data_IF_932657011529
#
_entry.id   IF_932657011529
#
_cell.length_a   1.000
_cell.length_b   1.000
_cell.length_c   1.000
_cell.angle_alpha   90.00
_cell.angle_beta   90.00
_cell.angle_gamma   90.00
#
_symmetry.space_group_name_H-M   'P 1'
#
loop_
_entity.id
_entity.type
_entity.pdbx_description
1 polymer ?
#
# COMPACT_ATOMS: atom_id res chain seq x y z
N UNK A 1 -5.78 56.21 -3.55
CA UNK A 1 -5.13 54.87 -3.94
C UNK A 1 -4.13 54.33 -2.53
N UNK A 2 -4.53 53.23 -1.96
CA UNK A 2 -4.53 52.36 -1.02
C UNK A 2 -3.10 51.35 -1.86
N UNK A 3 -1.61 51.80 -1.01
CA UNK A 3 -0.64 50.80 -1.49
C UNK A 3 -1.01 49.20 -0.17
N UNK A 4 -0.69 48.02 -0.88
CA UNK A 4 -1.07 46.76 -0.34
C UNK A 4 0.48 46.55 0.81
N UNK A 5 0.24 46.33 1.54
CA UNK A 5 1.65 45.35 2.37
C UNK A 5 2.52 44.19 2.02
N UNK A 6 3.55 44.70 2.18
CA UNK A 6 4.52 43.48 1.63
C UNK A 6 4.59 43.02 2.88
N UNK A 7 4.66 41.46 2.16
CA UNK A 7 5.11 40.02 3.11
C UNK A 7 6.11 39.62 3.10
N UNK A 8 7.47 40.05 4.35
CA UNK A 8 8.40 39.35 4.35
C UNK A 8 8.63 37.53 4.81
N UNK A 9 9.63 36.67 4.05
CA UNK A 9 9.49 35.55 4.52
C UNK A 9 10.51 34.85 5.26
N UNK A 10 10.09 34.44 6.31
CA UNK A 10 10.54 33.47 7.43
C UNK A 10 11.27 32.69 6.76
N UNK A 11 12.37 33.03 7.11
CA UNK A 11 13.62 31.04 6.55
C UNK A 11 13.66 31.02 8.11
N UNK A 12 13.50 29.60 7.95
CA UNK A 12 13.40 28.89 8.86
C UNK A 12 15.16 28.13 8.86
N UNK A 13 16.10 28.80 9.73
CA UNK A 13 17.59 27.93 9.38
C UNK A 13 17.57 26.75 10.37
N UNK A 14 17.82 25.33 9.71
CA UNK A 14 18.58 24.26 10.21
C UNK A 14 19.94 24.52 10.29
N UNK A 15 20.15 24.14 11.45
CA UNK A 15 22.40 24.04 12.09
C UNK A 15 22.41 22.67 11.81
N UNK A 16 23.40 22.36 11.50
CA UNK A 16 24.01 21.44 10.94
C UNK A 16 25.48 21.01 11.82
N UNK A 17 25.37 19.95 12.65
CA UNK A 17 26.49 19.63 13.45
C UNK A 17 26.88 18.57 12.48
N UNK A 18 28.43 18.41 12.14
CA UNK A 18 29.39 17.28 11.67
C UNK A 18 29.95 16.63 12.62
N UNK A 19 30.23 15.48 12.94
CA UNK A 19 31.41 15.03 13.78
C UNK A 19 31.91 13.98 12.84
N UNK A 20 33.16 13.17 12.64
CA UNK A 20 33.76 12.36 11.48
C UNK A 20 34.72 11.20 12.12
N UNK A 21 34.95 10.67 10.93
CA UNK A 21 36.02 9.69 10.64
C UNK A 21 35.36 8.29 11.05
N UNK A 22 35.91 7.32 10.50
CA UNK A 22 36.64 6.77 9.38
C UNK A 22 36.87 5.48 9.04
N UNK A 23 37.84 4.18 8.46
CA UNK A 23 37.43 3.72 7.50
C UNK A 23 37.45 2.25 8.25
N UNK A 24 36.92 1.22 7.64
CA UNK A 24 37.17 -0.52 8.15
C UNK A 24 38.01 -0.91 7.26
N UNK A 25 38.74 -2.11 8.09
CA UNK A 25 39.50 -2.76 7.45
C UNK A 25 39.14 -4.27 7.15
N UNK A 26 39.78 -4.89 6.09
CA UNK A 26 39.50 -5.83 5.77
C UNK A 26 40.02 -7.44 6.42
N UNK A 27 39.60 -8.40 5.89
CA UNK A 27 39.90 -10.07 6.68
C UNK A 27 38.71 -10.99 5.73
N UNK A 28 38.73 -11.86 5.31
CA UNK A 28 39.74 -12.21 4.53
C UNK A 28 40.12 -13.64 4.96
N UNK A 29 39.18 -14.99 4.96
CA UNK A 29 38.87 -16.36 5.49
C UNK A 29 38.53 -17.31 4.01
N UNK A 30 39.19 -17.81 3.97
CA UNK A 30 39.07 -19.03 2.92
C UNK A 30 38.56 -20.58 3.71
N UNK A 31 37.23 -21.12 2.78
CA UNK A 31 36.45 -22.32 3.37
C UNK A 31 37.76 -23.15 3.40
N UNK A 32 38.01 -24.14 4.63
CA UNK A 32 38.51 -25.86 4.54
C UNK A 32 37.37 -26.53 3.72
N UNK A 33 38.26 -27.73 3.68
CA UNK A 33 37.60 -29.03 2.80
C UNK A 33 36.71 -29.51 3.70
N UNK A 34 35.39 -29.67 3.13
CA UNK A 34 34.63 -30.74 3.14
C UNK A 34 34.31 -31.97 2.80
N UNK A 35 34.59 -33.22 3.74
CA UNK A 35 34.54 -34.57 3.62
C UNK A 35 33.40 -34.83 2.07
N UNK A 36 33.17 -35.87 1.36
CA UNK A 36 32.52 -36.24 0.64
C UNK A 36 31.05 -36.91 0.99
N UNK A 37 29.91 -36.18 0.89
CA UNK A 37 28.75 -37.03 1.64
C UNK A 37 28.04 -38.62 0.79
N UNK A 38 27.91 -38.88 2.20
CA UNK A 38 26.92 -40.68 1.79
C UNK A 38 26.46 -40.91 0.14
N UNK A 39 26.40 -41.64 -0.77
CA UNK A 39 25.24 -42.07 -1.63
C UNK A 39 24.04 -42.25 -1.00
N UNK A 40 22.97 -41.63 -1.77
CA UNK A 40 21.75 -42.20 -1.37
C UNK A 40 20.67 -43.14 -1.71
N UNK A 41 20.44 -43.68 -0.43
CA UNK A 41 19.51 -45.09 -0.49
C UNK A 41 18.78 -44.60 -1.26
N UNK A 42 18.26 -45.62 -2.09
CA UNK A 42 17.09 -45.58 -3.52
C UNK A 42 15.63 -46.07 -2.37
N UNK A 43 15.25 -45.02 -2.19
CA UNK A 43 14.06 -44.71 -1.27
C UNK A 43 12.72 -44.90 -2.51
N UNK A 44 11.92 -46.07 -2.53
CA UNK A 44 10.71 -46.47 -3.28
C UNK A 44 9.68 -45.52 -3.28
N UNK A 45 9.59 -44.13 -3.22
CA UNK A 45 8.31 -43.55 -2.83
C UNK A 45 6.71 -44.26 -2.59
N UNK A 46 6.06 -43.79 -1.78
CA UNK A 46 5.01 -44.65 -2.05
C UNK A 46 3.61 -43.32 -2.49
N UNK A 47 2.80 -43.83 -3.26
CA UNK A 47 2.02 -43.00 -3.87
C UNK A 47 1.15 -41.72 -2.48
N UNK A 48 2.18 -40.82 -2.85
CA UNK A 48 1.56 -39.56 -2.14
C UNK A 48 -0.04 -39.34 -2.43
N UNK A 49 -1.11 -39.38 -1.07
CA UNK A 49 -2.10 -38.80 -1.46
C UNK A 49 -2.41 -37.79 -2.37
N UNK A 50 -3.24 -37.89 -3.38
CA UNK A 50 -3.88 -36.90 -3.95
C UNK A 50 -4.42 -35.21 -3.07
N UNK A 51 -3.20 -34.58 -3.04
CA UNK A 51 -3.63 -33.05 -2.22
C UNK A 51 -4.40 -32.18 -3.02
N UNK A 52 -5.78 -31.82 -2.01
CA UNK A 52 -6.74 -31.05 -2.75
C UNK A 52 -5.82 -30.29 -3.56
N UNK A 53 -6.87 -29.65 -4.50
CA UNK A 53 -6.19 -28.80 -5.79
C UNK A 53 -5.76 -27.45 -4.91
N UNK A 54 -4.60 -26.83 -5.18
CA UNK A 54 -3.74 -25.83 -4.56
C UNK A 54 -4.81 -24.71 -5.20
N UNK A 55 -5.39 -23.71 -4.64
CA UNK A 55 -6.04 -22.67 -4.85
C UNK A 55 -4.96 -21.46 -5.40
N UNK A 56 -6.44 -21.50 -6.23
CA UNK A 56 -5.65 -20.82 -7.64
C UNK A 56 -5.12 -19.19 -7.60
N UNK A 57 -3.95 -18.78 -7.98
CA UNK A 57 -2.97 -17.85 -7.69
C UNK A 57 -3.86 -16.55 -7.75
N UNK A 58 -3.99 -15.57 -6.41
CA UNK A 58 -4.77 -14.52 -5.70
C UNK A 58 -3.93 -13.62 -7.43
N UNK A 59 -5.53 -12.50 -7.70
CA UNK A 59 -4.62 -11.70 -8.73
C UNK A 59 -4.53 -10.59 -7.80
N UNK A 60 -3.40 -10.02 -7.69
CA UNK A 60 -2.04 -9.13 -7.02
C UNK A 60 -3.07 -7.95 -6.92
N UNK A 61 -3.47 -7.80 -8.38
CA UNK A 61 -3.97 -6.13 -8.51
C UNK A 61 -5.26 -6.04 -8.49
N UNK A 62 -6.48 -6.78 -8.55
CA UNK A 62 -7.46 -6.45 -8.53
C UNK A 62 -7.82 -6.85 -6.64
N UNK A 63 -8.53 -6.14 -6.05
CA UNK A 63 -8.71 -6.22 -4.63
C UNK A 63 -10.67 -6.18 -4.61
N UNK A 64 -11.11 -6.73 -3.63
CA UNK A 64 -12.91 -6.75 -3.45
C UNK A 64 -12.38 -6.59 -1.84
N UNK A 65 -13.95 -6.29 -1.67
CA UNK A 65 -14.14 -5.93 -0.10
C UNK A 65 -13.82 -7.60 0.86
N UNK A 66 -14.11 -8.88 0.12
CA UNK A 66 -13.83 -10.30 0.56
C UNK A 66 -12.77 -10.63 0.24
N UNK A 67 -11.86 -9.60 -0.61
CA UNK A 67 -10.64 -10.50 -0.64
C UNK A 67 -9.65 -8.78 -0.80
N UNK A 68 -9.07 -8.57 0.70
CA UNK A 68 -7.99 -7.31 0.31
C UNK A 68 -6.68 -7.86 0.68
N UNK A 69 -6.61 -8.67 1.33
CA UNK A 69 -5.04 -8.77 1.93
C UNK A 69 -4.20 -8.91 1.08
N UNK A 70 -3.03 -7.78 0.88
CA UNK A 70 -2.20 -7.65 -0.24
C UNK A 70 -1.33 -7.41 0.24
N UNK A 71 -0.07 -8.31 0.27
CA UNK A 71 1.56 -8.27 0.04
C UNK A 71 2.14 -6.95 -0.38
N UNK A 72 2.18 -6.75 -1.65
CA UNK A 72 2.89 -5.62 -2.61
C UNK A 72 1.86 -4.50 -2.47
N UNK A 73 2.38 -3.12 -2.09
CA UNK A 73 1.89 -2.07 -1.87
C UNK A 73 2.39 -1.06 -2.60
N UNK A 74 2.56 0.22 -3.37
CA UNK A 74 2.68 1.01 -3.69
C UNK A 74 2.37 2.63 -3.36
N UNK A 75 3.13 3.50 -3.19
CA UNK A 75 2.73 4.89 -3.25
C UNK A 75 3.23 5.96 -3.83
N UNK A 76 2.92 6.87 -4.10
CA UNK A 76 3.35 8.32 -5.40
C UNK A 76 3.43 9.06 -3.87
N UNK A 77 5.22 9.92 -4.37
CA UNK A 77 5.97 10.44 -3.37
C UNK A 77 6.50 11.71 -4.18
N UNK A 78 6.88 12.81 -3.37
CA UNK A 78 7.87 13.52 -4.20
C UNK A 78 9.29 12.95 -3.71
N UNK A 79 10.21 13.28 -5.17
CA UNK A 79 11.73 13.70 -4.60
C UNK A 79 12.11 14.05 -3.70
N UNK A 80 11.47 14.84 -2.74
CA UNK A 80 12.14 15.33 -1.40
C UNK A 80 12.02 14.31 -0.42
N UNK A 81 10.42 13.55 -0.39
CA UNK A 81 9.82 12.55 0.47
C UNK A 81 11.18 11.37 0.12
N UNK A 82 11.61 10.81 -1.40
CA UNK A 82 12.66 10.43 -1.15
C UNK A 82 14.02 10.24 -0.61
N UNK A 83 14.15 11.44 -0.50
CA UNK A 83 15.30 12.22 -0.24
C UNK A 83 15.50 11.69 1.59
N UNK A 84 13.86 12.11 1.55
CA UNK A 84 14.07 12.10 3.75
C UNK A 84 14.24 10.33 3.65
N UNK A 85 13.62 9.60 2.96
CA UNK A 85 13.74 8.15 2.91
C UNK A 85 14.80 7.62 3.17
N UNK A 86 15.68 8.20 2.00
CA UNK A 86 17.13 7.77 1.70
C UNK A 86 18.33 7.97 3.12
N UNK A 87 17.82 9.19 3.88
CA UNK A 87 18.45 9.77 4.86
C UNK A 87 18.02 9.38 6.07
N UNK A 88 16.86 8.90 6.25
CA UNK A 88 16.06 8.48 7.90
C UNK A 88 16.03 6.96 7.97
N UNK A 89 16.17 6.32 6.93
CA UNK A 89 15.82 4.80 6.61
C UNK A 89 14.22 4.63 7.27
N UNK A 90 13.48 5.59 7.41
CA UNK A 90 12.03 5.66 7.74
C UNK A 90 10.99 5.76 7.29
N UNK A 91 9.73 4.78 6.46
CA UNK A 91 9.25 4.87 5.57
C UNK A 91 7.72 5.25 6.30
N UNK A 92 7.21 5.62 7.39
CA UNK A 92 6.73 5.85 8.35
C UNK A 92 6.81 6.72 9.36
N UNK A 93 6.59 7.94 8.84
CA UNK A 93 7.25 9.77 9.07
C UNK A 93 5.75 10.29 10.00
N UNK A 94 4.77 10.34 8.87
CA UNK A 94 3.68 11.43 9.38
C UNK A 94 2.95 10.35 10.37
N UNK A 95 2.91 11.66 11.43
CA UNK A 95 1.52 11.43 12.08
C UNK A 95 0.44 12.33 12.21
N UNK A 96 -0.73 11.85 12.23
CA UNK A 96 -2.22 12.65 11.69
C UNK A 96 -2.41 13.86 12.32
N UNK A 97 -1.06 13.91 13.04
CA UNK A 97 -1.71 15.71 13.99
C UNK A 97 -1.00 16.94 13.30
N UNK A 98 -0.78 16.73 11.86
CA UNK A 98 -0.56 17.89 11.08
C UNK A 98 -0.92 18.08 9.94
N UNK A 99 -2.25 18.97 9.58
CA UNK A 99 -3.39 19.48 8.68
C UNK A 99 -4.40 18.84 8.92
N UNK A 100 -5.06 18.89 7.83
CA UNK A 100 -6.43 18.19 8.12
C UNK A 100 -6.39 16.83 8.45
N UNK A 101 -7.43 16.54 9.54
CA UNK A 101 -7.86 14.88 9.93
C UNK A 101 -8.64 13.99 8.31
N UNK A 102 -7.52 12.98 8.48
CA UNK A 102 -7.75 11.86 7.28
C UNK A 102 -9.27 11.36 7.23
N UNK A 103 -9.98 10.96 6.22
CA UNK A 103 -11.35 10.67 6.62
C UNK A 103 -10.94 8.95 7.06
N UNK A 104 -9.77 8.39 6.91
CA UNK A 104 -9.30 7.40 8.02
C UNK A 104 -9.92 7.98 9.49
N UNK A 105 -9.01 8.73 9.65
CA UNK A 105 -9.00 8.54 11.28
C UNK A 105 -10.49 9.58 11.38
N UNK A 106 -11.14 10.59 10.79
CA UNK A 106 -12.10 10.71 11.32
C UNK A 106 -13.17 9.72 10.99
N UNK A 107 -13.25 8.36 10.16
CA UNK A 107 -14.06 7.10 10.78
C UNK A 107 -13.60 6.42 11.90
N UNK A 108 -12.57 6.25 12.45
CA UNK A 108 -11.70 5.29 13.25
C UNK A 108 -12.52 6.13 14.78
N UNK A 109 -12.57 7.68 14.47
CA UNK A 109 -13.21 8.48 15.69
C UNK A 109 -14.77 7.99 15.95
N UNK A 110 -15.43 7.75 15.37
CA UNK A 110 -16.89 7.79 15.83
C UNK A 110 -17.17 5.86 16.11
N UNK A 111 -15.99 5.29 15.98
CA UNK A 111 -16.01 3.84 16.22
C UNK A 111 -15.07 4.08 17.91
N UNK A 112 -14.64 5.19 18.77
CA UNK A 112 -13.71 4.67 19.62
C UNK A 112 -14.42 3.85 20.87
N UNK A 113 -15.99 4.62 20.99
CA UNK A 113 -16.50 4.48 22.10
C UNK A 113 -17.01 2.69 21.99
N UNK A 114 -17.16 2.46 20.41
CA UNK A 114 -18.09 0.88 20.65
C UNK A 114 -17.12 -0.01 20.18
N UNK A 115 -15.99 0.04 19.52
CA UNK A 115 -14.52 -0.93 19.02
C UNK A 115 -13.59 -0.88 19.41
N UNK A 116 -13.03 -2.00 20.40
CA UNK A 116 -11.39 -1.61 21.02
C UNK A 116 -10.64 -1.44 19.81
N UNK A 117 -10.53 -2.43 18.53
CA UNK A 117 -9.68 -2.02 17.46
C UNK A 117 -9.30 -0.75 17.01
N UNK A 118 -10.70 0.34 17.39
CA UNK A 118 -10.49 1.55 17.02
C UNK A 118 -9.52 2.28 17.70
N UNK A 119 -9.68 1.98 18.61
CA UNK A 119 -8.70 2.65 19.51
C UNK A 119 -7.27 2.18 19.32
N UNK A 120 -6.81 0.60 19.38
CA UNK A 120 -5.62 0.22 18.38
C UNK A 120 -4.85 1.41 17.28
N UNK A 121 -6.16 1.13 16.88
CA UNK A 121 -5.22 1.37 15.19
C UNK A 121 -5.07 3.48 15.09
N UNK A 122 -6.21 3.86 15.96
CA UNK A 122 -5.76 5.53 15.96
C UNK A 122 -4.90 5.93 17.03
N UNK A 123 -4.57 5.20 18.13
CA UNK A 123 -3.77 5.82 19.27
C UNK A 123 -2.67 5.05 19.90
N UNK A 124 -2.28 4.05 19.62
CA UNK A 124 -1.37 3.03 19.63
C UNK A 124 -0.13 3.51 19.33
N UNK A 125 1.07 3.72 19.68
CA UNK A 125 1.75 4.43 19.21
C UNK A 125 2.80 3.58 18.02
N UNK A 126 2.35 2.61 17.71
CA UNK A 126 3.10 1.90 16.81
C UNK A 126 2.41 1.47 15.30
N UNK A 127 0.76 2.31 15.79
CA UNK A 127 -0.34 2.67 14.42
C UNK A 127 -0.64 4.26 14.21
N UNK A 128 -0.50 5.06 14.85
CA UNK A 128 -0.31 6.32 14.62
C UNK A 128 0.39 6.99 13.44
N UNK A 129 1.72 6.11 12.98
CA UNK A 129 2.45 6.82 12.24
C UNK A 129 1.90 6.17 10.33
N UNK A 130 1.43 6.73 9.80
CA UNK A 130 0.75 5.95 8.33
C UNK A 130 1.41 6.45 6.95
N UNK A 131 0.95 5.59 6.33
CA UNK A 131 1.35 5.78 4.84
C UNK A 131 0.23 5.42 3.97
N UNK A 132 -0.29 6.12 2.87
CA UNK A 132 -1.51 5.59 1.88
C UNK A 132 -0.71 5.03 0.75
N UNK A 133 -0.87 3.71 0.55
CA UNK A 133 -0.86 3.25 -1.00
C UNK A 133 -1.98 2.36 -1.55
N UNK A 134 -1.51 1.67 -2.40
CA UNK A 134 -2.95 0.96 -3.13
C UNK A 134 -1.79 -0.10 -4.06
N UNK A 135 -2.72 -1.15 -4.33
CA UNK A 135 -2.00 -2.36 -5.22
C UNK A 135 -1.57 -1.82 -6.46
N UNK A 136 -1.80 -1.12 -6.99
CA UNK A 136 -1.32 -0.86 -8.83
C UNK A 136 -1.35 1.10 -8.48
N UNK A 137 0.18 1.11 -8.66
CA UNK A 137 0.71 2.62 -8.67
C UNK A 137 -0.69 3.41 -10.04
N UNK A 138 -1.09 2.83 -11.28
CA UNK A 138 -1.79 3.78 -11.78
C UNK A 138 -3.29 4.20 -11.32
N UNK A 139 -3.10 3.25 -10.31
CA UNK A 139 -4.94 3.79 -9.80
C UNK A 139 -5.04 4.84 -8.85
N UNK A 140 -3.66 4.92 -8.50
CA UNK A 140 -3.34 6.68 -7.41
C UNK A 140 -2.76 7.93 -8.26
N UNK A 141 -2.02 7.63 -9.33
CA UNK A 141 -1.08 8.46 -9.98
C UNK A 141 -1.88 9.62 -10.44
N UNK A 142 -3.33 10.20 -10.10
CA UNK A 142 -3.70 11.11 -11.01
C UNK A 142 -4.42 12.00 -9.61
N UNK A 143 -4.15 10.97 -8.85
CA UNK A 143 -4.63 11.53 -7.42
C UNK A 143 -6.25 11.72 -7.16
N UNK A 144 -6.67 12.32 -6.11
CA UNK A 144 -8.09 12.48 -5.68
C UNK A 144 -7.99 14.37 -5.71
N UNK A 145 -9.04 14.69 -6.57
CA UNK A 145 -9.33 16.54 -6.96
C UNK A 145 -8.45 17.12 -7.61
N UNK A 146 -8.16 18.02 -6.77
CA UNK A 146 -6.94 18.96 -7.70
C UNK A 146 -5.42 18.69 -6.87
N UNK A 147 -5.55 17.57 -5.97
CA UNK A 147 -4.47 16.87 -5.08
C UNK A 147 -3.61 16.08 -5.87
N UNK A 148 -2.64 15.86 -5.89
CA UNK A 148 -0.99 15.03 -6.41
C UNK A 148 -0.18 14.83 -5.45
N UNK A 149 0.36 13.33 -5.58
CA UNK A 149 1.14 12.98 -4.53
C UNK A 149 2.59 12.74 -4.90
N UNK A 150 2.70 13.46 -5.98
CA UNK A 150 4.56 13.37 -6.41
C UNK A 150 4.49 11.95 -7.58
N UNK A 151 5.66 12.57 -8.03
CA UNK A 151 6.44 11.39 -9.64
C UNK A 151 7.20 10.62 -9.21
N UNK A 152 7.67 10.20 -7.75
CA UNK A 152 8.60 9.10 -7.48
C UNK A 152 7.55 8.18 -7.05
N UNK A 153 8.12 6.88 -6.24
CA UNK A 153 7.18 5.87 -6.27
C UNK A 153 7.84 4.95 -4.84
N UNK A 154 7.48 4.44 -4.39
CA UNK A 154 8.10 3.63 -2.99
C UNK A 154 6.85 1.99 -3.55
N UNK A 155 7.71 1.21 -3.23
CA UNK A 155 7.09 -0.01 -3.76
C UNK A 155 7.83 -0.34 -1.62
N UNK A 156 6.39 -1.18 -1.07
CA UNK A 156 6.40 -1.70 -0.15
C UNK A 156 5.96 -3.16 -0.07
N UNK A 157 6.54 -3.88 0.80
CA UNK A 157 7.00 -5.43 0.76
C UNK A 157 6.13 -5.42 1.74
N UNK A 158 4.98 -5.64 2.76
CA UNK A 158 4.63 -6.32 4.16
C UNK A 158 5.33 -7.62 4.48
N UNK A 159 5.32 -8.22 5.42
CA UNK A 159 5.85 -9.37 6.01
C UNK A 159 4.69 -10.28 5.73
N UNK A 160 5.27 -11.78 5.52
CA UNK A 160 4.55 -13.01 5.70
C UNK A 160 3.39 -13.37 6.67
N UNK A 161 3.71 -12.82 7.65
CA UNK A 161 3.03 -12.99 8.87
C UNK A 161 2.05 -12.15 9.44
N UNK A 162 2.02 -10.95 8.72
CA UNK A 162 1.21 -9.51 8.58
C UNK A 162 -0.19 -9.58 8.79
N UNK A 163 -1.36 -9.19 9.17
CA UNK A 163 -2.36 -9.61 8.87
C UNK A 163 -2.75 -7.86 8.50
N UNK A 164 -3.80 -8.43 7.63
CA UNK A 164 -4.78 -7.06 7.07
C UNK A 164 -6.26 -6.56 7.60
N UNK A 165 -6.28 -5.60 8.17
CA UNK A 165 -7.36 -5.26 8.90
C UNK A 165 -8.39 -4.69 7.21
N UNK A 166 -9.82 -5.09 7.44
CA UNK A 166 -10.74 -4.82 6.62
C UNK A 166 -11.44 -3.26 7.05
N UNK A 167 -11.74 -2.30 6.68
CA UNK A 167 -12.08 -1.49 7.35
C UNK A 167 -13.28 -0.83 6.56
N UNK A 168 -14.30 -1.00 7.19
CA UNK A 168 -16.07 -0.26 6.39
C UNK A 168 -16.83 0.32 7.30
N UNK A 169 -16.53 1.51 7.62
CA UNK A 169 -17.24 2.63 8.83
C UNK A 169 -18.33 2.06 8.73
N UNK A 170 -19.24 1.58 7.67
CA UNK A 170 -20.55 2.22 7.06
C UNK A 170 -21.46 0.33 7.37
N UNK A 171 -20.39 -0.52 7.94
CA UNK A 171 -20.63 -1.91 7.72
C UNK A 171 -21.20 -2.25 9.03
N UNK A 172 -22.27 -3.23 9.27
CA UNK A 172 -22.49 -3.78 10.49
C UNK A 172 -21.57 -4.17 11.15
N UNK A 173 -20.34 -5.24 10.86
CA UNK A 173 -19.07 -5.36 11.34
C UNK A 173 -17.59 -4.80 10.16
N UNK A 174 -17.93 -3.78 11.49
CA UNK A 174 -17.31 -2.59 10.50
C UNK A 174 -15.16 -3.04 10.70
N UNK A 175 -14.89 -3.56 10.87
CA UNK A 175 -13.80 -4.88 11.01
C UNK A 175 -13.49 -6.21 10.71
N UNK A 176 -13.11 -6.59 9.63
CA UNK A 176 -12.77 -7.72 9.26
C UNK A 176 -11.17 -8.15 9.20
N UNK A 177 -10.45 -9.02 9.60
CA UNK A 177 -9.05 -9.21 9.18
C UNK A 177 -9.26 -10.33 8.42
N UNK A 178 -7.67 -10.54 7.37
CA UNK A 178 -7.58 -11.50 6.38
C UNK A 178 -5.71 -11.48 6.97
N UNK A 179 -5.12 -12.55 6.99
CA UNK A 179 -4.01 -13.14 6.93
C UNK A 179 -3.05 -12.89 5.43
N UNK A 180 -1.92 -12.91 5.02
CA UNK A 180 -1.64 -12.55 4.06
C UNK A 180 -1.80 -13.90 2.49
N UNK A 181 -2.60 -15.11 3.24
CA UNK A 181 -3.26 -16.34 2.20
C UNK A 181 -4.52 -16.06 2.02
N UNK A 182 -4.73 -14.28 2.84
CA UNK A 182 -6.31 -14.11 2.42
C UNK A 182 -7.50 -15.09 3.19
N UNK A 183 -7.01 -15.84 4.12
CA UNK A 183 -7.99 -16.37 4.93
C UNK A 183 -8.42 -15.38 6.33
N UNK A 184 -9.57 -15.82 6.45
CA UNK A 184 -10.29 -15.33 7.49
C UNK A 184 -9.54 -14.89 8.56
N UNK A 185 -9.37 -14.15 9.54
CA UNK A 185 -8.34 -14.05 11.16
C UNK A 185 -9.81 -13.33 12.18
N UNK A 186 -10.13 -14.00 13.73
CA UNK A 186 -10.57 -13.65 14.25
C UNK A 186 -9.79 -12.54 15.11
N UNK A 187 -10.94 -11.64 15.23
CA UNK A 187 -10.61 -10.21 16.00
C UNK A 187 -9.73 -9.90 16.85
N UNK A 188 -9.54 -11.20 17.63
CA UNK A 188 -9.29 -11.57 19.20
C UNK A 188 -7.94 -11.66 18.89
N UNK A 189 -7.37 -11.77 18.02
CA UNK A 189 -5.99 -12.10 17.84
C UNK A 189 -5.57 -11.16 17.22
N UNK A 190 -5.67 -9.71 16.24
CA UNK A 190 -5.17 -8.45 16.55
C UNK A 190 -5.40 -7.65 17.86
N UNK A 191 -6.50 -8.13 18.68
CA UNK A 191 -6.74 -7.13 20.43
C UNK A 191 -5.30 -8.03 20.89
N UNK A 192 -4.80 -9.10 20.66
CA UNK A 192 -3.96 -9.93 21.77
C UNK A 192 -2.33 -9.52 21.24
N UNK A 193 -2.55 -9.48 19.67
CA UNK A 193 -1.12 -9.35 19.06
C UNK A 193 -1.72 -8.43 17.81
N UNK A 194 -1.54 -6.78 18.18
CA UNK A 194 -1.83 -5.64 17.43
C UNK A 194 -0.43 -5.54 16.56
N UNK A 195 1.20 -5.35 17.37
CA UNK A 195 2.12 -5.80 16.14
C UNK A 195 2.23 -6.73 15.03
N UNK A 196 0.65 -7.49 14.70
CA UNK A 196 0.98 -8.72 13.68
C UNK A 196 -0.09 -7.85 12.66
N UNK A 197 -0.47 -6.14 13.14
CA UNK A 197 -1.40 -5.65 11.81
C UNK A 197 -0.46 -4.73 11.35
N UNK A 198 -0.14 -5.52 9.82
CA UNK A 198 0.40 -4.55 8.91
C UNK A 198 -0.25 -3.18 7.98
N UNK A 199 -1.64 -3.60 7.66
CA UNK A 199 -1.73 -2.81 7.21
C UNK A 199 -3.53 -2.09 7.38
N UNK A 200 -4.23 -1.30 7.20
CA UNK A 200 -5.59 -1.56 6.90
C UNK A 200 -6.28 -1.02 5.78
N UNK A 201 -7.14 -1.55 4.92
CA UNK A 201 -8.08 -1.74 3.53
C UNK A 201 -9.15 -0.90 4.45
N UNK A 202 -9.23 0.37 4.14
CA UNK A 202 -10.02 1.59 4.89
C UNK A 202 -10.70 1.54 3.29
N UNK A 203 -12.24 1.57 3.43
CA UNK A 203 -12.98 1.96 2.26
C UNK A 203 -14.15 2.87 2.64
N UNK A 204 -14.45 3.79 1.86
CA UNK A 204 -15.22 5.13 1.80
C UNK A 204 -16.44 4.81 0.92
N UNK A 205 -17.36 4.47 1.02
CA UNK A 205 -18.46 4.21 -0.01
C UNK A 205 -19.65 4.53 0.66
N UNK A 206 -20.01 5.33 1.91
CA UNK A 206 -21.27 5.92 2.40
C UNK A 206 -22.04 6.41 1.51
N UNK A 207 -23.07 6.64 2.24
CA UNK A 207 -23.85 7.58 1.36
C UNK A 207 -24.18 9.23 1.20
N UNK A 208 -23.37 9.60 2.23
CA UNK A 208 -22.80 10.76 2.77
C UNK A 208 -21.34 10.84 1.95
N UNK A 209 -21.08 10.55 1.54
CA UNK A 209 -19.61 10.67 1.03
C UNK A 209 -19.87 10.75 -0.77
N UNK A 210 -18.94 12.15 -0.80
CA UNK A 210 -18.88 12.62 -2.23
C UNK A 210 -18.51 11.95 -3.35
N UNK A 211 -17.12 11.35 -2.63
CA UNK A 211 -16.36 10.22 -3.91
C UNK A 211 -16.06 8.96 -2.92
N UNK A 212 -16.68 7.94 -3.84
CA UNK A 212 -16.43 6.45 -2.99
C UNK A 212 -14.69 6.27 -3.15
N UNK A 213 -13.73 5.57 -2.57
CA UNK A 213 -12.80 5.28 -2.26
C UNK A 213 -12.60 4.25 -1.34
N UNK A 214 -11.32 4.04 -2.11
CA UNK A 214 -10.82 2.60 -0.92
C UNK A 214 -9.02 2.83 -0.67
N UNK A 215 -8.44 2.56 0.29
CA UNK A 215 -6.96 2.66 0.27
C UNK A 215 -6.39 1.57 1.15
N UNK A 216 -5.54 1.69 0.67
CA UNK A 216 -4.72 1.07 2.52
C UNK A 216 -3.88 1.64 2.80
N UNK A 217 -3.73 1.56 4.31
CA UNK A 217 -3.04 2.54 5.15
C UNK A 217 -2.07 1.51 5.81
N UNK A 218 -0.61 1.67 5.48
CA UNK A 218 0.44 0.75 5.83
C UNK A 218 0.68 1.75 7.57
N UNK A 219 0.72 1.26 8.41
CA UNK A 219 0.44 1.94 9.72
C UNK A 219 1.00 0.93 10.54
N UNK A 220 2.10 0.15 10.39
CA UNK A 220 3.33 -0.83 10.95
C UNK A 220 4.64 -0.68 10.33
N UNK A 221 5.55 -0.18 10.67
CA UNK A 221 7.02 -0.25 10.27
C UNK A 221 7.59 -1.66 10.20
N UNK A 222 7.17 -2.39 11.98
CA UNK A 222 7.94 -3.64 12.06
C UNK A 222 7.46 -5.24 11.55
N UNK A 223 6.41 -4.58 10.44
CA UNK A 223 5.22 -5.26 9.39
C UNK A 223 5.57 -5.52 8.46
N UNK A 224 6.44 -4.19 8.04
CA UNK A 224 7.19 -4.26 6.40
C UNK A 224 8.76 -4.88 6.25
N UNK A 225 8.44 -5.85 5.57
CA UNK A 225 9.53 -6.73 5.23
C UNK A 225 10.92 -6.09 4.47
N UNK A 226 10.18 -5.04 3.72
CA UNK A 226 11.15 -4.26 2.61
C UNK A 226 10.36 -3.17 2.15
N UNK A 227 11.08 -2.37 2.29
CA UNK A 227 10.37 -0.98 1.27
C UNK A 227 11.51 -0.61 0.02
N UNK A 228 11.52 -0.20 -1.09
CA UNK A 228 12.55 0.27 -1.91
C UNK A 228 11.79 1.54 -3.11
N UNK A 229 13.07 1.91 -3.52
CA UNK A 229 12.66 3.17 -4.57
C UNK A 229 13.76 3.18 -5.55
N UNK A 230 13.25 3.78 -6.93
CA UNK A 230 14.38 3.87 -7.87
C UNK A 230 14.26 2.26 -8.56
N UNK A 231 13.90 1.22 -7.63
CA UNK A 231 14.82 -0.23 -8.38
C UNK A 231 14.27 -0.73 -9.77
N UNK A 232 14.96 -1.43 -10.17
CA UNK A 232 14.50 -2.68 -11.52
C UNK A 232 12.84 -2.91 -11.24
N UNK A 233 12.43 -3.19 -10.06
CA UNK A 233 11.91 -3.92 -9.97
C UNK A 233 10.15 -3.30 -10.03
N UNK A 234 10.64 -1.82 -9.34
CA UNK A 234 9.45 -0.74 -9.68
C UNK A 234 9.43 -0.15 -11.36
N UNK A 235 10.09 -0.66 -12.36
CA UNK A 235 10.27 -0.05 -13.10
C UNK A 235 9.72 -1.32 -14.20
N UNK A 236 10.21 -2.65 -13.84
CA UNK A 236 9.07 -3.61 -14.42
C UNK A 236 7.87 -3.93 -14.39
N UNK A 237 7.33 -3.37 -12.82
CA UNK A 237 6.16 -2.88 -12.26
C UNK A 237 5.14 -1.82 -13.17
N UNK A 238 5.76 -0.78 -13.43
CA UNK A 238 5.36 0.46 -14.61
C UNK A 238 5.51 0.03 -16.05
N UNK A 239 5.95 -0.94 -16.29
CA UNK A 239 6.03 -1.64 -17.87
C UNK A 239 5.12 -2.42 -18.02
N UNK A 240 4.72 -2.85 -17.00
CA UNK A 240 3.76 -4.17 -16.70
C UNK A 240 2.38 -2.98 -17.14
N UNK A 241 2.05 -2.17 -15.88
CA UNK A 241 0.75 -1.55 -16.51
C UNK A 241 0.71 -0.54 -17.32
N UNK A 242 1.88 0.28 -18.01
CA UNK A 242 1.45 0.79 -19.50
C UNK A 242 1.36 0.11 -20.09
N UNK A 243 1.76 -1.10 -20.59
CA UNK A 243 1.64 -2.21 -21.72
C UNK A 243 0.05 -2.94 -21.48
N UNK A 244 -0.26 -2.94 -19.81
CA UNK A 244 -2.31 -3.39 -19.91
C UNK A 244 -2.67 -2.39 -20.06
N UNK A 245 -2.42 -0.81 -19.88
CA UNK A 245 -3.09 0.22 -20.26
C UNK A 245 -3.28 0.90 -21.71
N UNK A 246 -2.36 0.82 -22.14
CA UNK A 246 -2.13 0.68 -23.65
C UNK A 246 -2.49 -0.31 -24.66
N UNK A 247 -3.06 -1.64 -23.89
CA UNK A 247 -3.92 -2.90 -24.27
C UNK A 247 -5.49 -2.65 -24.43
N UNK A 248 -5.52 -2.24 -23.00
CA UNK A 248 -6.75 -1.23 -22.61
C UNK A 248 -7.33 -0.51 -23.56
N UNK A 249 -6.99 0.66 -23.81
CA UNK A 249 -6.95 1.72 -24.32
C UNK A 249 -7.23 1.48 -25.59
N UNK A 250 -6.72 0.25 -26.41
CA UNK A 250 -6.73 -0.12 -27.76
C UNK A 250 -7.92 -1.16 -28.44
N UNK A 251 -7.79 -1.93 -26.97
CA UNK A 251 -9.09 -2.51 -27.28
C UNK A 251 -10.28 -3.23 -26.13
N UNK A 252 -10.27 -3.70 -25.13
CA UNK A 252 -11.48 -4.22 -24.80
C UNK A 252 -12.56 -2.75 -24.26
N UNK A 253 -11.93 -1.86 -24.15
CA UNK A 253 -12.32 -0.71 -22.97
C UNK A 253 -12.94 0.45 -24.22
N UNK A 254 -12.05 0.09 -25.23
CA UNK A 254 -12.28 1.18 -26.20
C UNK A 254 -13.37 1.27 -27.19
N UNK A 255 -14.11 -0.08 -27.18
CA UNK A 255 -15.14 -0.11 -27.39
C UNK A 255 -16.82 -0.25 -26.90
N UNK A 256 -16.48 0.69 -25.48
CA UNK A 256 -17.59 -0.27 -24.43
C UNK A 256 -18.48 1.16 -24.74
N UNK A 257 -20.13 1.01 -24.80
CA UNK A 257 -20.78 1.77 -25.25
C UNK A 257 -20.81 3.11 -24.09
N UNK A 258 -21.06 4.80 -24.23
CA UNK A 258 -20.64 5.88 -23.04
C UNK A 258 -21.25 5.59 -21.81
N UNK A 259 -22.69 4.19 -21.63
CA UNK A 259 -23.49 4.26 -20.55
C UNK A 259 -22.24 3.29 -19.98
N UNK A 260 -21.55 2.66 -20.27
CA UNK A 260 -21.05 1.41 -19.60
C UNK A 260 -19.73 2.11 -18.95
N UNK A 261 -19.41 3.19 -19.66
CA UNK A 261 -18.13 3.47 -19.26
C UNK A 261 -18.21 5.45 -18.00
N UNK A 262 -19.74 5.25 -17.98
CA UNK A 262 -19.96 6.15 -16.72
C UNK A 262 -20.51 4.86 -15.84
N UNK A 263 -20.17 3.57 -15.46
CA UNK A 263 -20.90 2.96 -14.65
C UNK A 263 -20.09 3.04 -13.79
N UNK A 264 -20.46 2.99 -12.29
CA UNK A 264 -19.67 3.31 -10.70
C UNK A 264 -18.91 2.17 -11.09
N UNK A 265 -17.46 2.01 -10.36
CA UNK A 265 -16.85 1.21 -9.93
C UNK A 265 -16.88 0.70 -8.61
N UNK A 266 -17.69 1.31 -7.76
CA UNK A 266 -18.18 0.52 -6.25
C UNK A 266 -19.15 -0.88 -6.39
N UNK A 267 -20.10 -0.79 -7.85
CA UNK A 267 -20.73 -1.56 -8.05
C UNK A 267 -19.68 -3.28 -7.92
N UNK A 268 -18.49 -3.35 -8.54
CA UNK A 268 -17.83 -4.80 -8.20
C UNK A 268 -16.86 -4.63 -7.19
N UNK A 269 -16.53 -3.94 -6.12
CA UNK A 269 -15.32 -3.59 -4.94
C UNK A 269 -16.16 -4.60 -3.83
N UNK A 270 -17.37 -4.88 -3.82
CA UNK A 270 -17.94 -5.96 -2.77
C UNK A 270 -17.21 -7.43 -2.94
N UNK A 271 -17.60 -7.64 -4.05
CA UNK A 271 -17.59 -9.28 -4.47
C UNK A 271 -17.22 -9.67 -5.92
N UNK A 272 -15.79 -10.20 -6.55
CA UNK A 272 -15.80 -10.78 -7.68
C UNK A 272 -16.58 -11.22 -8.81
N UNK A 273 -16.94 -10.74 -9.68
CA UNK A 273 -18.13 -11.15 -10.37
C UNK A 273 -17.47 -12.80 -10.62
N UNK A 274 -18.78 -13.88 -11.19
CA UNK A 274 -17.86 -14.95 -11.33
C UNK A 274 -16.93 -15.00 -12.56
N UNK A 275 -18.10 -14.38 -13.81
CA UNK A 275 -17.35 -14.09 -15.15
C UNK A 275 -17.02 -12.50 -15.07
N UNK A 276 -15.86 -12.57 -14.91
CA UNK A 276 -15.16 -10.62 -14.87
C UNK A 276 -15.50 -10.17 -15.90
N UNK A 277 -16.13 -9.44 -16.27
CA UNK A 277 -15.60 -8.51 -17.73
C UNK A 277 -14.67 -7.09 -17.67
N UNK A 278 -13.92 -6.94 -19.12
CA UNK A 278 -12.90 -6.46 -19.16
C UNK A 278 -13.01 -4.85 -18.38
N UNK A 279 -14.39 -4.79 -18.12
CA UNK A 279 -14.40 -3.11 -17.34
C UNK A 279 -14.90 -3.18 -15.81
N UNK A 280 -14.92 -5.36 -15.27
CA UNK A 280 -15.02 -5.72 -13.75
C UNK A 280 -13.63 -5.21 -13.31
N UNK A 281 -12.68 -5.74 -14.17
CA UNK A 281 -11.45 -6.04 -14.32
C UNK A 281 -10.62 -4.59 -13.64
N UNK A 282 -11.11 -3.69 -15.05
CA UNK A 282 -10.52 -2.17 -14.43
C UNK A 282 -10.75 -1.86 -13.08
N UNK A 283 -12.26 -1.78 -13.05
CA UNK A 283 -13.22 -1.35 -11.72
C UNK A 283 -12.33 -1.58 -10.56
N UNK A 284 -11.90 -3.19 -10.51
CA UNK A 284 -11.72 -3.94 -8.87
C UNK A 284 -10.14 -3.04 -9.20
N UNK A 285 -9.05 -2.82 -9.72
CA UNK A 285 -8.28 -2.05 -9.73
C UNK A 285 -7.98 -0.97 -9.04
N UNK A 286 -9.25 -0.01 -9.30
CA UNK A 286 -9.22 1.05 -9.25
C UNK A 286 -9.09 1.55 -7.23
N UNK A 287 -8.63 2.68 -6.66
CA UNK A 287 -8.59 3.37 -5.18
C UNK A 287 -9.91 3.74 -5.69
N UNK A 288 -9.98 4.79 -6.69
CA UNK A 288 -11.43 5.69 -6.73
C UNK A 288 -12.21 5.55 -7.33
N UNK A 289 -13.84 5.64 -7.01
CA UNK A 289 -14.64 5.79 -8.19
C UNK A 289 -15.03 7.29 -8.59
N UNK A 290 -13.83 7.85 -9.11
CA UNK A 290 -14.48 9.08 -9.82
C UNK A 290 -14.31 9.64 -10.81
N UNK A 291 -14.85 10.63 -12.28
CA UNK A 291 -14.41 10.62 -13.17
C UNK A 291 -13.11 10.69 -14.07
N UNK A 292 -12.05 10.93 -12.87
CA UNK A 292 -10.82 11.02 -13.75
C UNK A 292 -10.09 9.58 -14.06
N UNK A 293 -10.40 8.90 -13.51
CA UNK A 293 -10.18 7.13 -13.97
C UNK A 293 -11.53 6.26 -14.15
N UNK A 294 -12.40 6.83 -14.88
CA UNK A 294 -13.21 6.41 -16.13
C UNK A 294 -12.71 5.69 -17.16
N UNK A 295 -12.44 4.70 -17.62
CA UNK A 295 -11.79 4.03 -18.71
C UNK A 295 -12.23 4.56 -20.27
N UNK A 296 -11.96 6.00 -20.28
CA UNK A 296 -12.39 6.57 -21.73
C UNK A 296 -10.89 6.69 -22.35
N UNK A 297 -10.97 7.01 -23.45
CA UNK A 297 -9.69 6.98 -24.05
C UNK A 297 -8.90 8.35 -23.51
N UNK A 298 -9.58 9.27 -23.58
CA UNK A 298 -8.67 10.41 -22.81
C UNK A 298 -8.01 10.24 -21.76
N UNK A 299 -8.97 9.85 -20.77
CA UNK A 299 -8.71 9.22 -19.39
C UNK A 299 -7.47 8.51 -19.22
N UNK A 300 -7.29 7.73 -20.43
CA UNK A 300 -6.40 6.38 -20.42
C UNK A 300 -5.31 6.80 -20.30
N UNK A 301 -5.52 7.97 -21.58
CA UNK A 301 -4.20 8.37 -21.94
C UNK A 301 -3.45 9.31 -21.15
N UNK A 302 -3.91 9.89 -20.20
CA UNK A 302 -3.61 11.00 -18.98
C UNK A 302 -2.79 9.95 -17.80
N UNK A 303 -3.57 9.04 -17.39
CA UNK A 303 -3.35 8.09 -17.02
C UNK A 303 -1.65 7.52 -17.59
N UNK A 304 -1.88 6.79 -18.19
CA UNK A 304 -0.31 6.56 -19.35
C UNK A 304 0.68 7.81 -19.26
N UNK A 305 0.42 8.82 -19.60
CA UNK A 305 1.14 10.07 -19.82
C UNK A 305 1.90 10.17 -18.27
N UNK A 306 0.94 10.18 -17.27
CA UNK A 306 1.19 10.74 -15.51
C UNK A 306 2.24 9.36 -15.35
N UNK A 307 2.01 8.16 -15.57
CA UNK A 307 2.99 6.72 -15.15
C UNK A 307 4.45 6.93 -16.00
N UNK A 308 4.31 7.48 -17.02
CA UNK A 308 5.20 8.17 -18.00
C UNK A 308 6.67 9.58 -17.43
N UNK A 309 5.98 9.89 -16.54
CA UNK A 309 6.63 11.33 -16.22
C UNK A 309 7.35 9.99 -14.47
N UNK A 310 6.98 9.19 -14.13
CA UNK A 310 7.60 8.77 -12.89
C UNK A 310 8.97 9.21 -12.97
N UNK A 311 9.36 9.66 -11.65
CA UNK A 311 10.76 10.01 -11.93
C UNK A 311 11.61 9.05 -11.26
N UNK A 312 12.90 8.40 -11.93
CA UNK A 312 13.50 7.67 -11.54
C UNK A 312 14.74 7.80 -11.02
N UNK A 313 15.14 8.96 -10.74
CA UNK A 313 16.15 10.02 -9.84
C UNK A 313 16.66 8.91 -8.57
N UNK A 314 18.13 8.91 -8.61
CA UNK A 314 19.37 8.63 -7.78
C UNK A 314 18.63 7.67 -7.86
N UNK A 315 20.35 6.64 -6.59
CA UNK A 315 20.33 5.32 -6.95
C UNK A 315 19.15 4.28 -6.70
N UNK A 316 19.19 3.06 -6.67
CA UNK A 316 17.91 2.01 -6.39
C UNK A 316 18.53 1.50 -4.76
N UNK A 317 17.03 1.86 -3.88
CA UNK A 317 17.19 1.80 -2.57
C UNK A 317 16.75 0.64 -2.09
N UNK A 318 16.95 -0.25 -1.64
CA UNK A 318 15.81 -1.20 -0.83
C UNK A 318 16.35 -1.40 0.79
N UNK A 319 15.43 -1.34 1.47
CA UNK A 319 15.43 -1.44 3.03
C UNK A 319 14.76 -2.23 3.38
N UNK A 320 15.23 -2.75 4.50
CA UNK A 320 14.71 -3.82 5.32
C UNK A 320 14.30 -2.57 6.64
N UNK A 321 13.64 -2.49 7.38
CA UNK A 321 13.21 -2.23 8.69
C UNK A 321 13.44 -2.84 10.10
N UNK A 322 14.22 -2.27 11.08
CA UNK A 322 14.65 -3.13 12.04
C UNK A 322 13.31 -2.47 13.17
N UNK A 323 12.67 -1.76 12.92
CA UNK A 323 11.62 -1.13 13.66
C UNK A 323 11.08 -2.37 14.41
N UNK A 324 11.30 -2.07 15.95
CA UNK A 324 10.49 -3.07 16.92
C UNK A 324 9.08 -2.34 17.48
N UNK A 325 8.27 -3.63 17.45
CA UNK A 325 6.38 -2.90 17.62
C UNK A 325 6.88 -2.50 18.99
N UNK A 326 6.34 -1.09 19.42
CA UNK A 326 6.36 -0.23 20.96
C UNK A 326 5.02 -1.57 21.14
N UNK A 327 5.73 -1.51 22.79
CA UNK A 327 4.61 -1.78 23.68
C UNK A 327 4.13 -1.26 23.80
N UNK A 328 2.63 -1.11 24.22
CA UNK A 328 1.58 -0.10 24.89
C UNK A 328 2.30 -0.07 26.23
N UNK A 329 1.83 1.59 26.50
CA UNK A 329 2.25 1.67 27.48
C UNK A 329 1.01 1.46 28.71
N UNK A 330 1.75 0.93 29.63
CA UNK A 330 1.36 -0.12 30.68
C UNK A 330 -0.47 1.20 31.01
N UNK A 331 -1.27 1.30 31.42
CA UNK A 331 -2.37 2.18 31.66
C UNK A 331 -1.67 2.53 32.93
N UNK A 332 -1.22 3.82 33.34
CA UNK A 332 -1.10 3.93 34.85
C UNK A 332 -2.31 3.88 35.65
N UNK A 333 -2.11 2.72 36.68
CA UNK A 333 -3.11 2.16 37.53
C UNK A 333 -4.14 3.73 38.54
#
# INVERSE_FOLDING_TARGET
MRRPPRRSPTRAAWCLVVLACGPARDAGERPLDAPPAPEPANQRSAPVPDLPPRPAARNDAAVHHDDFARRVLYTWTTAAQVDALRRSRRLLVADGDVGERSPYLRALDRLLDVHPLAAILRDHPGHRRRRYAWTSPFATVLGLGERRYGDALVRIDLAEDALVVGFRPHAAEPFVLEDMSGEPVDLAVALAEPGRIGAVYHVRDGPDDPIAFREYVVCNESQVAAWSVATPDIRARLDAELALLESLRRGDLAHLPPAALRAPATAVWPTAPREPTPLDRWHARLAFDNERYRPTPANLAAVIAALRGYDPAGEPLVHRPEASFPEAPLAAP
#
